data_IF_705155141681
#
_entry.id   IF_705155141681
#
_cell.length_a   1.000
_cell.length_b   1.000
_cell.length_c   1.000
_cell.angle_alpha   90.00
_cell.angle_beta   90.00
_cell.angle_gamma   90.00
#
_symmetry.space_group_name_H-M   'P 1'
#
loop_
_entity.id
_entity.type
_entity.pdbx_description
1 polymer ?
#
# COMPACT_ATOMS: atom_id res chain seq x y z
N UNK A 1 -11.17 6.67 4.88
CA UNK A 1 -11.14 6.18 3.56
C UNK A 1 -9.52 5.75 3.26
N UNK A 2 -9.34 4.47 2.31
CA UNK A 2 -8.23 3.64 2.19
C UNK A 2 -7.55 4.15 1.12
N UNK A 3 -5.90 3.94 1.19
CA UNK A 3 -5.08 4.33 0.22
C UNK A 3 -5.61 2.76 -0.93
N UNK A 4 -4.63 3.19 -1.74
CA UNK A 4 -4.77 2.08 -2.94
C UNK A 4 -4.05 0.82 -2.50
N UNK A 5 -2.92 1.27 -1.71
CA UNK A 5 -2.08 0.47 -1.45
C UNK A 5 -2.70 -1.00 -0.10
N UNK A 6 -3.14 0.13 0.69
CA UNK A 6 -4.58 -0.58 1.48
C UNK A 6 -4.92 -1.43 0.43
N UNK A 7 -5.97 -0.97 -0.32
CA UNK A 7 -6.87 -1.95 -1.32
C UNK A 7 -6.16 -2.99 -1.92
N UNK A 8 -5.42 -2.89 -2.34
CA UNK A 8 -4.70 -3.86 -3.27
C UNK A 8 -4.25 -5.13 -1.95
N UNK A 9 -3.77 -4.67 -0.83
CA UNK A 9 -3.37 -5.62 0.67
C UNK A 9 -4.45 -6.35 0.65
N UNK A 10 -5.76 -5.39 1.27
CA UNK A 10 -6.67 -6.08 1.72
C UNK A 10 -7.62 -7.03 0.46
N UNK A 11 -7.41 -7.03 -0.70
CA UNK A 11 -7.98 -8.05 -1.87
C UNK A 11 -6.40 -9.17 -1.96
N UNK A 12 -5.52 -9.23 -1.41
CA UNK A 12 -4.63 -10.19 -1.15
C UNK A 12 -5.27 -11.17 0.17
N UNK A 13 -5.95 -10.41 1.10
CA UNK A 13 -6.27 -11.59 2.39
C UNK A 13 -7.63 -12.18 2.31
N UNK A 14 -6.72 -13.49 2.52
CA UNK A 14 -8.07 -14.32 2.41
C UNK A 14 -9.12 -13.94 4.29
N UNK A 15 -10.41 -13.62 3.18
CA UNK A 15 -10.91 -12.93 4.61
C UNK A 15 -11.96 -13.77 5.76
N UNK A 16 -11.61 -15.31 5.21
CA UNK A 16 -12.43 -16.23 6.12
C UNK A 16 -11.06 -16.95 7.09
N UNK A 17 -9.80 -17.14 6.73
CA UNK A 17 -7.93 -17.14 7.10
C UNK A 17 -7.72 -16.37 8.08
N UNK A 18 -7.92 -14.52 7.76
CA UNK A 18 -7.45 -13.82 8.24
C UNK A 18 -5.73 -14.04 7.72
N UNK A 19 -5.28 -14.68 6.55
CA UNK A 19 -3.96 -14.69 6.07
C UNK A 19 -3.77 -14.48 4.73
N UNK A 20 -2.64 -13.98 4.16
CA UNK A 20 -2.26 -13.35 3.18
C UNK A 20 -2.47 -14.24 2.08
N UNK A 21 -2.73 -14.47 0.65
CA UNK A 21 -2.71 -15.31 -0.35
C UNK A 21 -1.26 -15.32 -0.73
N UNK A 22 -0.76 -16.16 -1.19
CA UNK A 22 0.55 -16.18 -1.60
C UNK A 22 1.42 -15.43 -2.73
N UNK A 23 1.88 -14.58 -2.70
CA UNK A 23 2.28 -13.65 -4.11
C UNK A 23 4.06 -13.65 -4.07
N UNK A 24 4.42 -13.53 -5.20
CA UNK A 24 6.04 -13.17 -5.42
C UNK A 24 6.26 -11.81 -4.38
N UNK A 25 7.05 -11.60 -3.62
CA UNK A 25 7.34 -10.99 -2.56
C UNK A 25 7.79 -9.87 -3.59
N UNK A 26 8.64 -9.56 -4.17
CA UNK A 26 9.17 -8.25 -4.84
C UNK A 26 7.73 -7.62 -5.95
N UNK A 27 6.82 -9.24 -6.48
CA UNK A 27 5.78 -8.50 -7.28
C UNK A 27 4.61 -7.32 -6.45
N UNK A 28 4.90 -8.01 -4.74
CA UNK A 28 3.58 -7.09 -4.02
C UNK A 28 4.15 -6.28 -3.69
N UNK A 29 5.53 -5.86 -3.53
CA UNK A 29 6.55 -4.83 -3.02
C UNK A 29 6.37 -4.10 -4.02
N UNK A 30 6.49 -4.33 -5.33
CA UNK A 30 6.34 -3.14 -6.52
C UNK A 30 5.30 -2.97 -6.94
N UNK A 31 4.11 -3.70 -6.47
CA UNK A 31 3.07 -3.32 -6.64
C UNK A 31 2.02 -2.32 -5.51
N UNK A 32 2.46 -2.35 -4.49
CA UNK A 32 2.72 -1.64 -3.20
C UNK A 32 3.19 0.08 -3.78
N UNK A 33 4.50 -0.20 -3.84
CA UNK A 33 5.22 1.20 -4.09
C UNK A 33 4.93 1.81 -5.58
N UNK A 34 3.90 1.45 -6.68
CA UNK A 34 3.45 2.01 -7.18
C UNK A 34 2.10 2.39 -7.25
N UNK A 35 1.15 1.62 -6.26
CA UNK A 35 0.09 2.29 -5.18
C UNK A 35 0.25 3.77 -4.92
N UNK A 36 1.71 3.23 -3.78
CA UNK A 36 1.95 4.65 -2.83
C UNK A 36 2.06 5.84 -3.95
N UNK A 37 3.12 5.57 -5.37
CA UNK A 37 3.49 6.73 -5.93
C UNK A 37 2.22 7.08 -6.66
N UNK A 38 1.32 6.41 -6.85
CA UNK A 38 -0.10 6.64 -7.57
C UNK A 38 -1.01 7.71 -6.94
N UNK A 39 -0.94 6.91 -5.60
CA UNK A 39 -1.67 8.45 -4.57
C UNK A 39 -1.07 9.82 -4.39
N UNK A 40 0.37 9.57 -4.51
CA UNK A 40 0.92 11.13 -4.41
C UNK A 40 0.34 11.84 -5.86
N UNK A 41 0.66 11.23 -6.57
CA UNK A 41 0.13 11.53 -8.20
C UNK A 41 -1.14 11.88 -8.20
N UNK A 42 -2.60 10.89 -7.51
CA UNK A 42 -3.52 11.93 -7.45
C UNK A 42 -3.68 12.94 -6.44
N UNK A 43 -3.13 13.03 -5.71
CA UNK A 43 -2.85 14.01 -4.71
C UNK A 43 -2.43 15.48 -5.01
N UNK A 44 -1.96 15.19 -6.18
CA UNK A 44 -0.92 16.18 -6.93
C UNK A 44 0.42 16.85 -5.96
N UNK A 45 0.90 15.88 -5.25
CA UNK A 45 2.01 15.98 -4.48
C UNK A 45 3.04 15.79 -5.30
N UNK A 46 3.16 14.72 -6.44
CA UNK A 46 3.84 14.77 -7.39
C UNK A 46 3.40 14.64 -8.97
N UNK A 47 4.64 15.09 -10.15
CA UNK A 47 3.78 14.19 -11.15
C UNK A 47 5.30 13.68 -11.91
N UNK A 48 5.03 13.11 -13.22
CA UNK A 48 6.78 12.35 -13.25
C UNK A 48 6.52 12.39 -15.54
N UNK A 49 7.68 12.83 -15.87
CA UNK A 49 7.32 12.62 -17.25
C UNK A 49 8.39 11.07 -17.66
N UNK A 50 8.86 10.99 -18.54
CA UNK A 50 9.77 10.21 -19.61
C UNK A 50 11.07 10.14 -18.56
N UNK A 51 11.60 11.15 -18.28
CA UNK A 51 13.17 11.47 -17.79
C UNK A 51 12.87 11.23 -15.98
N UNK A 52 12.01 12.31 -15.50
CA UNK A 52 11.99 12.62 -13.84
C UNK A 52 10.93 12.21 -13.36
N UNK A 53 10.73 11.63 -12.24
CA UNK A 53 9.66 12.41 -11.22
C UNK A 53 9.75 13.72 -10.55
N UNK A 54 8.52 14.66 -10.54
CA UNK A 54 8.78 15.83 -10.00
C UNK A 54 7.61 16.15 -9.13
N UNK A 55 8.51 16.96 -7.83
CA UNK A 55 7.41 17.48 -6.75
C UNK A 55 7.12 18.70 -6.92
N UNK A 56 5.68 18.43 -7.10
CA UNK A 56 4.54 19.52 -7.00
C UNK A 56 4.01 20.05 -6.20
N UNK A 57 4.27 19.30 -4.54
CA UNK A 57 3.83 19.87 -3.84
C UNK A 57 4.38 19.03 -2.38
N UNK A 58 5.04 19.48 -1.20
CA UNK A 58 5.21 18.81 0.15
C UNK A 58 4.93 18.75 1.25
N UNK A 59 3.47 19.07 1.05
CA UNK A 59 2.29 19.57 2.17
C UNK A 59 2.23 18.03 2.75
N UNK A 60 2.00 17.84 4.09
CA UNK A 60 1.82 16.52 4.63
C UNK A 60 0.65 16.18 3.81
N UNK A 61 0.27 14.79 3.79
CA UNK A 61 -1.26 14.11 3.69
C UNK A 61 -1.34 13.31 4.61
N UNK A 62 -0.74 13.52 5.80
CA UNK A 62 -1.71 12.70 7.40
C UNK A 62 -1.57 11.16 7.09
N UNK A 63 -0.57 10.79 6.03
CA UNK A 63 -0.75 9.21 6.16
C UNK A 63 1.51 9.48 6.18
N UNK A 64 1.62 8.45 7.36
CA UNK A 64 3.15 8.50 7.73
C UNK A 64 4.15 7.77 6.50
N UNK A 65 3.39 6.50 6.15
CA UNK A 65 4.10 6.39 4.57
C UNK A 65 4.05 7.07 3.39
N UNK A 66 3.02 7.89 2.74
CA UNK A 66 3.33 8.53 1.88
C UNK A 66 4.17 10.03 2.16
N UNK A 67 4.09 10.50 3.55
CA UNK A 67 4.83 11.37 3.99
C UNK A 67 6.22 11.34 3.88
N UNK A 68 6.82 9.68 4.47
CA UNK A 68 8.21 9.80 4.50
C UNK A 68 8.69 9.36 3.05
N UNK A 69 7.62 9.01 1.92
CA UNK A 69 8.14 9.15 0.33
C UNK A 69 8.51 10.20 0.18
N UNK A 70 6.88 11.29 0.38
CA UNK A 70 7.39 12.82 -0.22
C UNK A 70 8.72 13.32 0.53
N UNK A 71 9.29 12.86 1.85
CA UNK A 71 10.08 13.52 2.40
C UNK A 71 11.38 12.95 1.88
N UNK A 72 11.69 11.78 1.53
CA UNK A 72 12.31 11.48 0.46
C UNK A 72 12.68 11.74 -0.59
N UNK A 73 12.12 12.22 -1.36
CA UNK A 73 11.39 12.85 -2.62
C UNK A 73 12.24 14.40 -2.70
N UNK A 74 11.94 15.39 -1.55
CA UNK A 74 12.24 16.57 -1.45
C UNK A 74 13.45 16.51 -0.94
N UNK A 75 14.18 15.14 0.10
CA UNK A 75 15.82 15.45 0.40
C UNK A 75 16.65 15.07 -0.95
N UNK A 76 16.14 14.46 -2.05
CA UNK A 76 16.87 14.18 -3.02
C UNK A 76 17.77 15.65 -3.60
N UNK A 77 18.92 15.49 -3.42
CA UNK A 77 19.57 16.71 -4.01
C UNK A 77 20.30 16.39 -5.35
N UNK A 78 20.22 15.36 -5.74
CA UNK A 78 21.19 14.73 -6.87
C UNK A 78 20.22 15.00 -8.13
N UNK A 79 20.46 14.47 -9.37
CA UNK A 79 20.18 14.91 -10.62
C UNK A 79 18.67 14.70 -10.56
N UNK A 80 17.68 14.75 -11.59
CA UNK A 80 16.68 14.16 -11.59
C UNK A 80 16.51 12.85 -11.90
N UNK A 81 15.38 12.03 -10.79
CA UNK A 81 15.49 10.31 -10.74
C UNK A 81 13.88 9.93 -11.57
N UNK A 82 14.27 9.35 -12.52
CA UNK A 82 13.32 8.76 -13.27
C UNK A 82 11.92 8.00 -12.06
N UNK A 83 10.71 7.81 -12.69
CA UNK A 83 9.89 7.24 -11.53
C UNK A 83 10.31 5.55 -11.58
N UNK A 84 11.33 4.92 -12.26
CA UNK A 84 11.65 3.50 -12.37
C UNK A 84 12.62 3.33 -10.92
N UNK A 85 13.55 4.39 -10.56
CA UNK A 85 14.10 4.66 -9.46
C UNK A 85 13.53 5.03 -8.13
N UNK A 86 11.80 5.23 -7.84
CA UNK A 86 11.26 5.76 -6.96
C UNK A 86 10.73 4.35 -6.86
N UNK A 87 10.37 3.73 -7.35
CA UNK A 87 9.69 2.47 -7.46
C UNK A 87 10.68 1.68 -6.86
N UNK A 88 11.82 1.50 -7.06
CA UNK A 88 12.54 0.73 -6.35
C UNK A 88 13.13 0.75 -5.01
N UNK A 89 13.15 2.90 -4.84
CA UNK A 89 13.87 3.07 -3.60
C UNK A 89 12.30 2.96 -2.35
N UNK A 90 11.15 2.97 -3.54
CA UNK A 90 10.00 2.72 -1.77
C UNK A 90 9.75 1.15 -1.98
N UNK A 91 9.73 0.05 -2.84
CA UNK A 91 9.97 -0.96 -2.87
C UNK A 91 10.84 -1.34 -2.33
N UNK A 92 11.91 -1.04 -2.02
CA UNK A 92 13.33 -1.44 -1.25
C UNK A 92 13.57 -1.22 0.44
N UNK A 93 12.60 -0.19 0.97
CA UNK A 93 12.33 0.44 1.79
C UNK A 93 12.63 -0.42 2.83
N UNK A 94 13.39 -0.20 3.98
CA UNK A 94 13.68 -1.07 5.04
C UNK A 94 12.64 -1.29 6.19
N UNK A 95 11.30 -0.88 5.93
CA UNK A 95 10.35 -1.08 7.09
C UNK A 95 9.70 -2.32 5.79
N UNK A 96 9.87 -2.74 4.95
CA UNK A 96 8.85 -3.46 3.93
C UNK A 96 7.56 -2.89 4.01
N UNK A 97 7.42 -2.22 2.70
CA UNK A 97 6.03 -1.47 2.47
C UNK A 97 4.73 -1.90 3.17
N UNK A 98 4.60 -3.62 2.67
CA UNK A 98 3.43 -4.20 3.24
C UNK A 98 3.43 -4.20 4.67
N UNK A 99 4.39 -4.17 5.54
CA UNK A 99 4.16 -3.77 6.87
C UNK A 99 4.00 -2.60 7.33
N UNK A 100 4.27 -1.85 6.59
CA UNK A 100 3.39 -0.37 6.97
C UNK A 100 2.27 -0.20 6.58
N UNK A 101 1.94 -0.62 5.59
CA UNK A 101 0.22 -0.76 4.41
C UNK A 101 -0.71 -1.39 5.65
N UNK A 102 -0.04 -2.73 6.20
CA UNK A 102 -0.79 -3.11 6.91
C UNK A 102 -0.79 -2.72 8.24
N UNK A 103 -0.21 -1.96 8.79
CA UNK A 103 -0.22 -1.09 10.26
C UNK A 103 -1.14 0.05 9.85
N UNK A 104 -1.34 0.22 8.76
CA UNK A 104 -2.03 1.84 8.50
C UNK A 104 -3.53 1.20 8.30
N UNK A 105 -3.64 -0.61 8.15
CA UNK A 105 -5.23 -0.61 7.83
C UNK A 105 -5.53 -1.44 9.29
N UNK A 106 -4.51 -1.42 10.48
CA UNK A 106 -4.62 -1.89 11.80
C UNK A 106 -5.14 -0.59 12.39
N UNK A 107 -4.29 0.08 12.61
CA UNK A 107 -4.67 1.61 13.20
C UNK A 107 -5.86 2.45 12.59
N UNK A 108 -6.15 1.99 11.46
CA UNK A 108 -7.63 2.33 10.92
C UNK A 108 -8.79 1.57 10.99
N UNK A 109 -8.43 0.70 12.09
CA UNK A 109 -10.02 -0.31 12.30
C UNK A 109 -10.30 -1.28 11.63
N UNK A 110 -10.01 -1.54 10.40
CA UNK A 110 -9.75 -2.47 9.38
C UNK A 110 -9.90 -3.96 9.97
N UNK A 111 -8.23 -4.27 10.10
CA UNK A 111 -7.97 -5.29 10.37
C UNK A 111 -7.23 -5.44 12.56
N UNK A 112 -7.84 -6.22 12.74
CA UNK A 112 -6.59 -6.41 14.19
C UNK A 112 -6.04 -7.52 13.79
N UNK A 113 -5.00 -7.67 15.11
CA UNK A 113 -3.68 -8.65 15.12
C UNK A 113 -4.28 -9.72 16.15
N UNK A 114 -3.59 -10.58 15.51
CA UNK A 114 -4.19 -12.21 16.16
C UNK A 114 -2.84 -12.90 16.04
N UNK A 115 -2.25 -13.23 16.97
CA UNK A 115 -1.43 -14.43 17.60
C UNK A 115 -2.24 -15.64 17.66
N UNK A 116 -1.90 -16.32 16.88
CA UNK A 116 -2.18 -18.09 17.19
C UNK A 116 -1.63 -19.35 17.71
N UNK A 117 -0.86 -20.09 18.59
CA UNK A 117 -0.77 -20.84 18.68
C UNK A 117 -0.95 -22.31 18.28
N UNK A 118 -0.13 -22.75 17.57
CA UNK A 118 -0.42 -24.06 16.89
C UNK A 118 0.70 -24.88 17.80
N UNK A 119 0.50 -25.73 18.00
CA UNK A 119 0.67 -26.87 18.88
C UNK A 119 1.93 -26.40 20.24
N UNK A 120 1.26 -25.04 20.52
CA UNK A 120 2.15 -24.71 21.77
C UNK A 120 3.43 -24.00 21.32
N UNK A 121 4.17 -24.33 19.99
CA UNK A 121 5.48 -24.00 19.60
C UNK A 121 5.29 -23.08 18.00
N UNK A 122 3.91 -23.16 17.81
CA UNK A 122 4.38 -22.16 16.63
C UNK A 122 3.33 -21.27 16.39
N UNK A 123 3.95 -19.57 16.64
CA UNK A 123 3.13 -18.67 16.77
C UNK A 123 3.04 -18.13 14.99
N UNK A 124 1.28 -18.16 14.79
CA UNK A 124 1.20 -17.84 13.25
C UNK A 124 0.04 -16.44 13.61
N UNK A 125 0.67 -15.41 13.05
CA UNK A 125 0.08 -14.34 12.95
C UNK A 125 -1.26 -13.71 12.09
N UNK A 126 -2.56 -13.78 12.34
CA UNK A 126 -3.56 -13.57 11.49
C UNK A 126 -3.96 -12.05 11.71
N UNK A 127 -4.32 -11.50 10.55
CA UNK A 127 -5.14 -10.22 10.36
C UNK A 127 -6.83 -10.33 10.03
N UNK A 128 -7.59 -10.97 10.62
CA UNK A 128 -8.94 -10.76 10.39
C UNK A 128 -9.42 -9.30 10.36
N UNK A 129 -10.49 -9.40 9.33
CA UNK A 129 -10.81 -8.32 9.38
C UNK A 129 -12.52 -7.60 10.61
N UNK A 130 -12.54 -6.71 10.72
CA UNK A 130 -13.57 -5.86 11.90
C UNK A 130 -14.92 -6.20 11.50
N UNK A 131 -15.13 -5.15 10.29
CA UNK A 131 -16.48 -5.44 9.51
C UNK A 131 -16.66 -6.43 8.15
N UNK A 132 -15.31 -5.83 7.74
CA UNK A 132 -15.61 -6.34 6.37
C UNK A 132 -16.09 -5.58 5.25
N UNK A 133 -16.34 -4.31 5.55
CA UNK A 133 -17.50 -3.91 4.72
C UNK A 133 -16.28 -2.88 3.71
N UNK A 134 -14.86 -2.13 3.96
CA UNK A 134 -13.99 -1.62 3.11
C UNK A 134 -13.80 -3.10 1.52
N UNK A 135 -13.99 -4.24 2.32
CA UNK A 135 -13.52 -5.14 1.21
C UNK A 135 -14.12 -5.54 -0.02
N UNK A 136 -15.84 -5.66 1.31
CA UNK A 136 -16.79 -5.75 0.02
C UNK A 136 -17.25 -4.31 -1.29
N UNK A 137 -16.88 -2.87 -0.28
CA UNK A 137 -17.05 -1.87 -0.93
C UNK A 137 -15.74 -1.84 -2.37
N UNK A 138 -14.60 -2.17 -2.27
CA UNK A 138 -13.85 -2.32 -3.11
C UNK A 138 -14.17 -3.28 -4.40
N UNK A 139 -14.36 -4.80 -3.56
CA UNK A 139 -15.17 -5.24 -4.51
C UNK A 139 -16.02 -4.76 -5.79
N UNK A 140 -17.11 -4.38 -4.40
CA UNK A 140 -17.99 -3.78 -5.51
C UNK A 140 -17.95 -2.93 -6.65
N UNK A 141 -16.86 -2.21 -6.18
CA UNK A 141 -16.41 -0.92 -7.04
C UNK A 141 -15.67 -1.38 -8.51
N UNK A 142 -15.14 -2.62 -7.93
CA UNK A 142 -14.02 -3.04 -8.91
C UNK A 142 -15.32 -3.82 -10.07
N UNK A 143 -16.04 -4.84 -9.97
CA UNK A 143 -17.01 -5.45 -10.15
C UNK A 143 -17.91 -4.66 -11.32
N UNK A 144 -18.23 -3.41 -10.80
CA UNK A 144 -18.97 -2.22 -11.64
C UNK A 144 -18.71 -1.39 -12.47
N UNK A 145 -17.19 -1.75 -12.76
CA UNK A 145 -16.13 -1.00 -13.28
C UNK A 145 -16.08 -2.32 -14.13
N UNK A 146 -15.46 -3.53 -14.25
CA UNK A 146 -15.40 -4.64 -15.22
C UNK A 146 -15.93 -5.06 -15.75
N UNK A 147 -17.39 -5.05 -15.17
CA UNK A 147 -18.65 -5.60 -16.05
C UNK A 147 -19.59 -4.48 -16.38
N UNK A 148 -19.30 -2.53 -16.70
CA UNK A 148 -20.25 -2.24 -17.39
C UNK A 148 -19.79 -2.50 -18.63
N UNK A 149 -20.91 -1.99 -19.49
CA UNK A 149 -21.00 -1.79 -20.72
C UNK A 149 -20.42 -0.30 -21.44
N UNK A 150 -19.86 0.30 -20.60
CA UNK A 150 -19.51 1.55 -20.42
C UNK A 150 -17.94 2.02 -21.27
#
# INVERSE_FOLDING_TARGET
>A
MLTFAEEILLLNLDDKKGTFRHLPEEALRTALAGALLLELALANRIDTDQHALVLVDSRPMHDSLLDDILRRIKAEKAAPRPVGHWLQEVASEAGNPQDRVLQGLVDKGVLKVEDRKVLWVFAQRRYPLVDGQEVVEVRTRLRALIFSDD
#
